data_IF_752778156495
#
_entry.id   IF_752778156495
#
_cell.length_a   1.000
_cell.length_b   1.000
_cell.length_c   1.000
_cell.angle_alpha   90.00
_cell.angle_beta   90.00
_cell.angle_gamma   90.00
#
_symmetry.space_group_name_H-M   'P 1'
#
loop_
_entity.id
_entity.type
_entity.pdbx_description
1 polymer ?
#
# COMPACT_ATOMS: atom_id res chain seq x y z
N UNK A 1 5.16 -23.81 23.84
CA UNK A 1 5.04 -22.94 22.21
C UNK A 1 5.22 -21.95 22.48
N UNK A 2 6.30 -21.88 22.11
CA UNK A 2 6.53 -20.04 22.21
C UNK A 2 6.78 -19.50 20.14
N UNK A 3 6.55 -18.13 19.91
CA UNK A 3 7.04 -18.02 18.53
C UNK A 3 8.07 -18.35 18.22
N UNK A 4 7.78 -19.09 16.88
CA UNK A 4 9.47 -18.91 15.45
C UNK A 4 8.83 -18.20 14.85
N UNK A 5 7.73 -17.43 14.70
CA UNK A 5 7.65 -16.54 13.43
C UNK A 5 8.18 -15.16 13.64
N UNK A 6 8.97 -14.66 14.40
CA UNK A 6 10.04 -13.52 14.89
C UNK A 6 11.26 -13.43 14.30
N UNK A 7 11.82 -14.97 14.19
CA UNK A 7 13.24 -15.34 13.68
C UNK A 7 13.24 -14.96 12.41
N UNK A 8 12.78 -15.45 11.23
CA UNK A 8 12.83 -15.43 9.79
C UNK A 8 13.43 -13.95 9.45
N UNK A 9 12.12 -12.68 9.70
CA UNK A 9 12.32 -11.60 9.42
C UNK A 9 13.52 -10.84 9.48
N UNK A 10 14.23 -11.31 11.21
CA UNK A 10 15.33 -10.38 11.28
C UNK A 10 16.54 -11.09 10.49
N UNK A 11 16.96 -12.25 9.89
CA UNK A 11 17.64 -12.97 9.12
C UNK A 11 17.92 -12.18 7.91
N UNK A 12 17.18 -12.10 7.84
CA UNK A 12 17.03 -11.56 6.03
C UNK A 12 17.66 -10.24 5.83
N UNK A 13 17.34 -9.49 6.86
CA UNK A 13 17.67 -8.03 6.92
C UNK A 13 19.12 -7.86 7.19
N UNK A 14 19.79 -8.80 8.23
CA UNK A 14 20.90 -8.80 8.65
C UNK A 14 22.17 -9.55 7.36
N UNK A 15 21.73 -10.22 6.98
CA UNK A 15 22.30 -11.30 5.55
C UNK A 15 22.44 -10.05 4.45
N UNK A 16 21.21 -9.47 4.46
CA UNK A 16 21.11 -8.42 3.22
C UNK A 16 22.07 -7.14 3.12
N UNK A 17 21.93 -6.76 4.79
CA UNK A 17 22.85 -5.67 5.36
C UNK A 17 24.69 -6.29 4.81
N UNK A 18 24.80 -7.48 5.60
CA UNK A 18 26.40 -8.09 5.22
C UNK A 18 26.47 -8.14 3.76
N UNK A 19 25.99 -8.87 3.24
CA UNK A 19 26.34 -9.33 1.55
C UNK A 19 26.30 -8.45 0.81
N UNK A 20 25.07 -7.04 1.31
CA UNK A 20 25.60 -5.51 0.31
C UNK A 20 26.92 -4.78 0.75
N UNK A 21 27.27 -4.96 2.03
CA UNK A 21 28.49 -4.38 2.60
C UNK A 21 29.46 -4.76 1.75
N UNK A 22 29.33 -6.38 2.09
CA UNK A 22 30.80 -6.98 1.18
C UNK A 22 30.73 -6.69 -0.37
N UNK A 23 29.91 -6.81 -0.89
CA UNK A 23 29.70 -6.56 -1.98
C UNK A 23 30.17 -5.04 -2.86
N UNK A 24 29.82 -3.91 -1.99
CA UNK A 24 29.85 -3.01 -2.91
C UNK A 24 31.20 -2.07 -2.17
N UNK A 25 31.81 -3.21 -1.02
CA UNK A 25 33.12 -2.48 -0.47
C UNK A 25 34.01 -2.95 -1.13
N UNK A 26 33.84 -4.24 -1.47
CA UNK A 26 34.97 -5.01 -2.61
C UNK A 26 34.88 -4.64 -3.98
N UNK A 27 33.93 -4.10 -4.37
CA UNK A 27 33.82 -3.07 -5.72
C UNK A 27 34.45 -2.17 -5.48
N UNK A 28 34.52 -1.08 -4.64
CA UNK A 28 34.85 0.00 -3.89
C UNK A 28 36.43 -0.10 -4.15
N UNK A 29 37.11 -1.22 -3.47
CA UNK A 29 38.37 -1.74 -3.22
C UNK A 29 38.93 -2.18 -4.47
N UNK A 30 38.50 -2.82 -5.40
CA UNK A 30 38.90 -2.68 -6.37
C UNK A 30 38.78 -1.92 -7.38
N UNK A 31 38.15 -0.95 -7.42
CA UNK A 31 38.40 0.48 -8.09
C UNK A 31 39.22 1.63 -7.90
N UNK A 32 39.65 1.21 -6.86
CA UNK A 32 41.00 2.08 -6.05
C UNK A 32 42.32 1.09 -6.45
N UNK A 33 42.18 0.35 -6.35
CA UNK A 33 43.26 -0.89 -6.28
C UNK A 33 43.36 -0.53 -7.79
N UNK A 34 42.61 -0.39 -8.62
CA UNK A 34 42.60 -0.54 -10.56
C UNK A 34 43.10 0.79 -10.71
N UNK A 35 42.43 1.94 -10.16
CA UNK A 35 43.35 3.33 -10.40
C UNK A 35 44.60 3.27 -9.85
N UNK A 36 44.81 2.68 -8.58
CA UNK A 36 46.64 3.37 -8.14
C UNK A 36 47.15 2.52 -9.33
N UNK A 37 47.20 1.20 -9.80
CA UNK A 37 47.94 0.36 -10.39
C UNK A 37 48.40 0.70 -11.62
N UNK A 38 46.72 1.07 -12.31
CA UNK A 38 47.02 1.47 -14.19
C UNK A 38 47.15 3.18 -13.88
N UNK A 39 46.47 3.71 -13.36
CA UNK A 39 46.10 5.04 -13.40
C UNK A 39 45.01 5.61 -14.33
N UNK A 40 44.73 6.97 -14.82
CA UNK A 40 43.83 6.84 -15.58
C UNK A 40 44.31 7.26 -17.37
N UNK A 41 45.35 6.55 -17.58
CA UNK A 41 45.64 7.29 -18.81
C UNK A 41 45.47 5.70 -20.03
N UNK A 42 44.93 4.73 -19.19
CA UNK A 42 44.85 3.42 -20.51
C UNK A 42 42.99 3.04 -20.23
N UNK A 43 42.09 3.73 -21.05
CA UNK A 43 40.61 3.32 -20.95
C UNK A 43 40.26 2.25 -20.91
N UNK A 44 41.27 1.61 -21.47
CA UNK A 44 40.38 -0.39 -21.78
C UNK A 44 40.14 -0.60 -20.28
N UNK A 45 41.18 -0.48 -19.28
CA UNK A 45 41.24 -1.52 -18.25
C UNK A 45 39.96 -0.70 -17.32
N UNK A 46 39.75 0.71 -17.44
CA UNK A 46 38.70 1.69 -16.76
C UNK A 46 37.53 0.59 -17.53
N UNK A 47 37.43 0.68 -18.67
CA UNK A 47 36.03 -0.43 -19.27
C UNK A 47 35.83 -1.84 -18.80
N UNK A 48 37.10 -2.76 -18.39
CA UNK A 48 36.56 -3.57 -18.20
C UNK A 48 36.49 -3.68 -16.64
N UNK A 49 37.00 -2.76 -15.70
CA UNK A 49 36.71 -2.95 -14.50
C UNK A 49 35.08 -2.31 -13.92
N UNK A 50 34.41 -1.42 -14.74
CA UNK A 50 32.85 -1.12 -15.36
C UNK A 50 32.40 -2.60 -15.60
N UNK A 51 32.56 -2.91 -16.34
CA UNK A 51 31.96 -4.45 -16.72
C UNK A 51 31.88 -5.78 -15.76
N UNK A 52 33.13 -5.82 -15.36
CA UNK A 52 33.19 -6.42 -13.92
C UNK A 52 32.40 -5.84 -12.73
N UNK A 53 32.37 -5.11 -12.87
CA UNK A 53 31.53 -4.27 -11.32
C UNK A 53 30.07 -4.73 -11.94
N UNK A 54 29.85 -4.58 -12.77
CA UNK A 54 28.28 -4.43 -13.51
C UNK A 54 27.73 -5.91 -13.41
N UNK A 55 28.46 -6.84 -13.96
CA UNK A 55 28.69 -8.50 -13.65
C UNK A 55 28.35 -8.73 -11.67
N UNK A 56 29.05 -8.54 -10.79
CA UNK A 56 29.19 -8.79 -9.53
C UNK A 56 28.06 -8.02 -9.11
N UNK A 57 27.38 -6.86 -9.96
CA UNK A 57 25.51 -6.61 -8.80
C UNK A 57 24.93 -7.27 -9.64
N UNK A 58 24.64 -7.40 -10.98
CA UNK A 58 23.82 -8.77 -11.61
C UNK A 58 23.46 -9.98 -10.91
N UNK A 59 24.86 -10.49 -10.36
CA UNK A 59 24.87 -11.73 -9.52
C UNK A 59 24.59 -11.70 -8.11
N UNK A 60 24.95 -10.14 -7.36
CA UNK A 60 24.67 -10.11 -6.46
C UNK A 60 22.72 -9.74 -6.57
N UNK A 61 21.92 -9.48 -7.34
CA UNK A 61 20.55 -8.76 -7.06
C UNK A 61 19.83 -9.74 -7.28
N UNK A 62 20.45 -11.04 -8.36
CA UNK A 62 20.09 -12.02 -8.45
C UNK A 62 20.02 -13.52 -7.33
N UNK A 63 20.81 -13.25 -6.60
CA UNK A 63 21.40 -14.08 -5.29
C UNK A 63 20.39 -13.40 -4.14
N UNK A 64 20.22 -11.68 -4.50
CA UNK A 64 19.27 -11.78 -2.96
C UNK A 64 17.71 -11.47 -3.13
N UNK A 65 17.19 -11.52 -4.60
CA UNK A 65 16.10 -11.40 -5.54
C UNK A 65 15.32 -12.94 -4.46
N UNK A 66 16.46 -14.09 -4.96
CA UNK A 66 15.67 -15.34 -4.72
C UNK A 66 15.80 -15.40 -3.06
N UNK A 67 16.46 -14.71 -1.97
CA UNK A 67 16.65 -14.78 -0.36
C UNK A 67 15.21 -13.97 0.26
N UNK A 68 15.20 -13.04 -0.50
CA UNK A 68 13.92 -12.04 -0.22
C UNK A 68 12.27 -12.99 -0.67
N UNK A 69 12.49 -13.31 -2.20
CA UNK A 69 11.45 -14.41 -2.32
C UNK A 69 10.85 -15.61 -1.29
N UNK A 70 12.56 -16.36 -1.08
CA UNK A 70 11.84 -17.37 -0.09
C UNK A 70 11.48 -17.02 1.06
N UNK A 71 11.31 -16.08 2.19
CA UNK A 71 11.55 -15.27 3.11
C UNK A 71 10.11 -14.43 3.38
N UNK A 72 9.32 -14.37 1.81
CA UNK A 72 8.22 -13.63 2.07
C UNK A 72 7.17 -14.40 1.83
N UNK A 73 6.87 -15.66 1.48
CA UNK A 73 6.22 -16.43 1.55
C UNK A 73 4.68 -16.69 1.88
N UNK A 74 4.38 -15.92 2.83
CA UNK A 74 3.28 -15.99 4.13
C UNK A 74 2.87 -14.48 4.24
N UNK A 75 3.49 -13.63 4.63
CA UNK A 75 2.83 -11.98 4.69
C UNK A 75 2.46 -10.77 3.82
N UNK A 76 2.66 -11.39 2.42
CA UNK A 76 3.14 -10.19 1.33
C UNK A 76 3.75 -8.91 1.65
N UNK A 77 5.36 -9.70 1.29
CA UNK A 77 6.66 -9.50 2.35
C UNK A 77 6.98 -7.83 1.08
N UNK A 78 6.47 -7.20 1.43
CA UNK A 78 6.77 -5.32 0.58
C UNK A 78 7.49 -5.26 1.71
N UNK A 79 7.42 -5.15 2.99
CA UNK A 79 8.26 -4.81 4.25
C UNK A 79 9.47 -5.21 3.76
N UNK A 80 9.37 -6.49 4.02
CA UNK A 80 10.85 -7.14 3.82
C UNK A 80 11.63 -6.78 2.76
N UNK A 81 11.18 -6.70 1.53
CA UNK A 81 11.44 -6.22 -0.05
C UNK A 81 11.91 -5.00 0.11
N UNK A 82 11.24 -3.95 0.66
CA UNK A 82 11.51 -2.94 0.70
C UNK A 82 12.60 -2.15 1.82
N UNK A 83 12.84 -2.97 3.24
CA UNK A 83 14.00 -2.58 3.89
C UNK A 83 15.70 -2.91 3.07
N UNK A 84 15.16 -4.49 2.29
CA UNK A 84 16.29 -5.15 1.48
C UNK A 84 16.73 -3.95 0.54
N UNK A 85 15.85 -3.81 -0.55
CA UNK A 85 16.18 -2.72 -1.71
C UNK A 85 16.51 -1.42 -0.76
N UNK A 86 16.23 -0.69 -0.07
CA UNK A 86 16.68 0.30 0.35
C UNK A 86 18.09 -0.16 0.99
N UNK A 87 18.64 -0.58 1.98
CA UNK A 87 20.05 -0.84 2.36
C UNK A 87 20.47 -1.37 1.09
N UNK A 88 20.37 -2.32 -0.09
CA UNK A 88 21.16 -2.23 -1.25
C UNK A 88 21.66 -1.24 -2.02
N UNK A 89 20.47 -0.31 -2.01
CA UNK A 89 20.56 1.15 -2.61
C UNK A 89 21.66 2.31 -1.98
N UNK A 90 21.34 1.90 -0.59
CA UNK A 90 22.22 2.72 0.46
C UNK A 90 23.19 2.95 0.42
N UNK A 91 24.03 1.19 0.09
CA UNK A 91 25.45 1.15 -0.20
C UNK A 91 25.80 1.26 -1.68
N UNK A 92 25.14 0.98 -2.64
CA UNK A 92 25.17 1.04 -3.84
C UNK A 92 25.51 2.66 -3.79
N UNK A 93 24.91 3.64 -3.26
CA UNK A 93 24.84 5.55 -3.75
C UNK A 93 26.14 6.16 -3.32
N UNK A 94 27.28 4.74 -2.02
CA UNK A 94 28.02 5.67 -1.15
C UNK A 94 29.03 5.24 -2.56
N UNK A 95 28.95 4.07 -3.48
CA UNK A 95 29.84 3.71 -4.69
C UNK A 95 29.72 4.87 -6.15
N UNK A 96 28.60 5.00 -6.03
CA UNK A 96 28.43 6.13 -6.61
C UNK A 96 29.01 7.72 -6.47
N UNK A 97 29.34 7.77 -5.17
CA UNK A 97 30.08 9.25 -5.05
C UNK A 97 31.45 9.14 -5.10
N UNK A 98 31.79 7.35 -5.75
CA UNK A 98 33.49 7.33 -6.25
C UNK A 98 32.91 7.33 -7.36
N UNK A 99 32.66 7.47 -8.19
CA UNK A 99 32.42 7.34 -9.86
C UNK A 99 31.95 6.44 -10.55
N UNK A 100 31.42 5.18 -9.87
CA UNK A 100 30.68 4.16 -10.25
C UNK A 100 29.76 4.06 -10.02
N UNK A 101 28.30 4.21 -11.01
CA UNK A 101 26.52 3.85 -10.90
C UNK A 101 26.21 2.46 -11.04
N UNK A 102 26.19 1.96 -10.21
CA UNK A 102 25.28 0.52 -10.00
C UNK A 102 23.85 0.31 -9.86
N UNK A 103 23.30 1.57 -9.53
CA UNK A 103 22.04 1.62 -9.10
C UNK A 103 21.16 1.12 -10.14
N UNK A 104 20.87 1.65 -11.62
CA UNK A 104 20.41 1.12 -12.37
C UNK A 104 20.40 -0.32 -12.65
N UNK A 105 21.97 -1.02 -12.58
CA UNK A 105 21.82 -2.09 -12.53
C UNK A 105 20.64 -3.27 -11.42
N UNK A 106 21.12 -2.47 -10.17
CA UNK A 106 20.04 -3.11 -9.28
C UNK A 106 19.06 -2.61 -9.12
N UNK A 107 18.27 -1.80 -9.77
CA UNK A 107 16.58 -1.32 -10.38
C UNK A 107 16.32 -2.40 -11.06
N UNK A 108 16.67 -2.40 -12.13
CA UNK A 108 16.38 -3.40 -13.15
C UNK A 108 15.99 -4.74 -12.75
N UNK A 109 16.57 -5.52 -11.70
CA UNK A 109 16.43 -6.98 -10.85
C UNK A 109 15.22 -6.53 -9.94
N UNK A 110 14.97 -5.66 -9.02
CA UNK A 110 14.47 -5.11 -7.48
C UNK A 110 13.66 -4.66 -8.09
N UNK A 111 12.65 -3.61 -8.94
CA UNK A 111 11.53 -3.46 -9.68
C UNK A 111 10.83 -4.27 -9.78
N UNK A 112 10.72 -5.32 -10.66
CA UNK A 112 9.51 -6.26 -11.10
C UNK A 112 9.00 -6.95 -9.78
N UNK A 113 10.04 -7.39 -8.95
CA UNK A 113 9.74 -8.28 -7.80
C UNK A 113 9.30 -7.20 -6.50
N UNK A 114 9.84 -5.99 -6.60
CA UNK A 114 8.94 -5.38 -5.99
C UNK A 114 7.23 -5.05 -6.01
N UNK A 115 7.34 -4.80 -6.89
CA UNK A 115 5.97 -4.75 -7.72
C UNK A 115 5.17 -5.28 -7.80
N UNK A 116 5.74 -6.67 -8.02
CA UNK A 116 4.46 -8.19 -7.66
C UNK A 116 4.75 -8.56 -6.24
N UNK A 117 5.62 -8.02 -4.89
CA UNK A 117 5.22 -8.02 -4.10
C UNK A 117 3.71 -6.84 -3.51
N UNK A 118 4.06 -5.30 -4.10
CA UNK A 118 2.60 -4.62 -3.97
C UNK A 118 1.54 -5.41 -4.42
N UNK A 119 1.93 -6.01 -5.43
CA UNK A 119 0.68 -6.33 -6.18
C UNK A 119 -0.21 -7.76 -5.53
N UNK A 120 0.57 -8.06 -4.84
CA UNK A 120 0.17 -9.45 -3.83
C UNK A 120 -0.31 -8.91 -2.55
N UNK A 121 0.15 -7.84 -1.84
CA UNK A 121 -0.71 -7.20 -0.33
C UNK A 121 -1.93 -6.81 -1.17
N UNK A 122 -2.05 -5.89 -2.16
CA UNK A 122 -3.49 -5.41 -2.45
C UNK A 122 -4.61 -6.55 -2.77
N UNK A 123 -4.20 -7.99 -3.42
CA UNK A 123 -4.74 -9.10 -3.01
C UNK A 123 -5.35 -9.46 -1.52
N UNK A 124 -3.81 -9.07 -1.20
CA UNK A 124 -4.15 -9.68 0.20
C UNK A 124 -5.08 -8.87 1.24
N UNK A 125 -5.19 -7.48 0.88
CA UNK A 125 -5.65 -6.54 1.71
C UNK A 125 -7.45 -6.50 0.80
N UNK A 126 -7.52 -7.14 -0.61
CA UNK A 126 -9.11 -7.30 -0.92
C UNK A 126 -9.76 -8.53 -0.54
N UNK A 127 -8.64 -9.74 -0.16
CA UNK A 127 -9.41 -10.92 0.19
C UNK A 127 -9.28 -11.27 1.91
N UNK A 128 -8.63 -10.07 2.28
CA UNK A 128 -8.79 -10.22 3.96
C UNK A 128 -9.72 -8.95 4.40
N UNK A 129 -10.24 -7.98 3.56
CA UNK A 129 -11.30 -7.07 3.53
C UNK A 129 -12.79 -7.92 3.60
N UNK A 130 -12.74 -8.27 2.57
CA UNK A 130 -13.76 -9.63 2.45
C UNK A 130 -14.00 -10.35 2.88
N UNK A 131 -13.42 -11.34 3.45
CA UNK A 131 -13.21 -12.10 5.13
C UNK A 131 -13.92 -11.53 6.17
N UNK A 132 -13.58 -10.22 6.17
CA UNK A 132 -14.03 -9.15 7.54
C UNK A 132 -15.45 -8.81 7.32
N UNK A 133 -15.51 -8.00 6.26
CA UNK A 133 -16.95 -7.75 5.62
C UNK A 133 -18.23 -8.64 5.81
N UNK A 134 -17.73 -10.13 5.51
CA UNK A 134 -18.60 -11.13 5.35
C UNK A 134 -18.95 -11.41 7.13
N UNK A 135 -18.42 -11.11 8.28
CA UNK A 135 -18.50 -11.29 9.90
C UNK A 135 -18.58 -9.28 10.41
N UNK A 136 -18.86 -8.51 9.57
CA UNK A 136 -19.24 -7.55 10.62
C UNK A 136 -20.75 -6.99 10.42
N UNK A 137 -20.84 -6.41 11.82
CA UNK A 137 -22.45 -6.45 12.05
C UNK A 137 -22.52 -4.95 11.48
N UNK A 138 -22.24 -4.32 10.67
CA UNK A 138 -22.15 -3.03 10.68
C UNK A 138 -22.71 -1.96 11.23
N UNK A 139 -22.21 -2.33 12.64
CA UNK A 139 -22.05 -1.41 13.95
C UNK A 139 -21.20 -0.29 14.14
N UNK A 140 -21.09 1.05 13.88
CA UNK A 140 -20.40 1.95 14.05
C UNK A 140 -19.86 2.31 15.52
N UNK A 141 -18.30 1.68 15.96
CA UNK A 141 -17.63 1.55 17.18
C UNK A 141 -15.84 2.72 16.56
N UNK A 142 -16.03 3.34 18.17
CA UNK A 142 -14.38 3.60 17.94
C UNK A 142 -13.82 2.68 18.31
N UNK A 143 -12.28 3.03 17.66
CA UNK A 143 -11.02 1.91 17.43
C UNK A 143 -11.14 1.39 19.09
N UNK A 144 -10.75 0.34 19.06
CA UNK A 144 -10.20 -0.65 20.45
C UNK A 144 -9.00 0.27 21.01
N UNK A 145 -9.23 0.85 21.88
CA UNK A 145 -8.05 1.78 22.21
C UNK A 145 -6.93 0.63 22.80
N UNK A 146 -6.09 0.50 22.18
CA UNK A 146 -5.30 -1.02 22.60
C UNK A 146 -4.29 -0.45 23.14
N UNK A 147 -3.75 -0.92 24.33
CA UNK A 147 -2.75 -0.41 25.20
C UNK A 147 -1.41 -1.32 24.42
N UNK A 148 -1.32 -1.63 23.29
CA UNK A 148 -0.16 -2.45 22.48
C UNK A 148 0.26 -1.28 21.45
N UNK A 149 0.03 -0.58 21.32
CA UNK A 149 0.24 0.52 20.15
C UNK A 149 1.74 1.08 21.07
N UNK A 150 2.86 -0.03 19.69
CA UNK A 150 4.10 0.91 20.54
C UNK A 150 4.69 2.37 19.74
N UNK A 151 3.53 3.01 19.24
CA UNK A 151 3.83 4.42 19.40
C UNK A 151 3.38 5.16 20.20
N UNK A 152 4.56 6.01 20.52
CA UNK A 152 4.39 7.43 21.32
C UNK A 152 3.31 8.16 20.64
N UNK A 153 2.30 8.92 21.36
CA UNK A 153 1.78 10.25 20.87
C UNK A 153 2.48 10.97 20.14
N UNK A 154 2.55 11.00 19.18
CA UNK A 154 3.30 12.23 18.24
C UNK A 154 2.63 13.88 18.93
N UNK A 155 3.41 14.25 19.80
CA UNK A 155 3.28 15.25 20.37
C UNK A 155 3.59 16.69 19.31
N UNK A 156 3.21 16.87 18.64
CA UNK A 156 2.90 17.93 17.86
C UNK A 156 2.02 18.67 17.36
N UNK A 157 1.34 19.43 18.15
CA UNK A 157 0.81 21.04 18.12
C UNK A 157 -0.10 21.13 16.82
N UNK A 158 -1.12 20.97 16.43
CA UNK A 158 -2.24 21.53 16.27
C UNK A 158 -3.54 21.17 16.56
N UNK A 159 -4.22 22.33 17.50
CA UNK A 159 -5.80 22.32 18.42
C UNK A 159 -6.46 21.88 17.44
N UNK A 160 -6.56 20.74 16.90
CA UNK A 160 -8.09 20.23 16.39
C UNK A 160 -8.04 18.70 17.24
N UNK A 161 -9.11 18.06 17.96
CA UNK A 161 -9.03 17.32 18.88
C UNK A 161 -9.21 15.79 17.63
N UNK A 162 -8.20 15.35 17.77
CA UNK A 162 -8.41 13.84 17.09
C UNK A 162 -10.02 13.07 17.12
N UNK A 163 -10.95 13.28 16.40
CA UNK A 163 -12.21 13.24 16.00
C UNK A 163 -11.47 11.29 15.57
N UNK A 164 -11.54 10.92 16.02
CA UNK A 164 -11.29 8.90 15.72
C UNK A 164 -12.79 8.78 15.43
N UNK A 165 -12.94 8.66 13.87
CA UNK A 165 -14.55 8.67 13.59
C UNK A 165 -14.77 7.27 14.06
N UNK A 166 -16.26 6.88 14.49
CA UNK A 166 -16.74 5.66 14.85
C UNK A 166 -16.98 5.16 13.09
N UNK A 167 -16.49 3.89 13.08
CA UNK A 167 -16.17 2.68 12.08
C UNK A 167 -16.18 1.55 12.26
N UNK A 168 -17.20 1.14 11.36
CA UNK A 168 -17.09 -0.38 11.76
C UNK A 168 -16.10 -1.02 11.97
N UNK A 169 -16.01 -2.76 12.23
CA UNK A 169 -14.50 -3.48 12.62
C UNK A 169 -14.24 -3.94 11.35
N UNK A 170 -14.89 -4.27 10.25
CA UNK A 170 -14.33 -4.09 9.01
C UNK A 170 -13.16 -2.97 8.17
N UNK A 171 -13.78 -1.61 8.37
CA UNK A 171 -13.21 -0.74 8.17
C UNK A 171 -12.22 -0.11 8.68
N UNK A 172 -11.97 -0.74 9.87
CA UNK A 172 -10.57 -0.33 10.65
C UNK A 172 -9.65 -1.00 10.09
N UNK A 173 -9.68 -2.32 9.67
CA UNK A 173 -8.92 -3.47 9.85
C UNK A 173 -8.44 -2.73 8.17
N UNK A 174 -9.45 -2.95 7.46
CA UNK A 174 -9.01 -2.31 6.01
C UNK A 174 -8.09 -1.00 5.91
N UNK A 175 -8.67 -0.21 6.60
CA UNK A 175 -7.36 0.94 7.16
C UNK A 175 -6.39 1.31 7.52
N UNK A 176 -6.12 0.51 8.20
CA UNK A 176 -5.05 -0.05 8.73
C UNK A 176 -3.94 -1.08 7.61
N UNK A 177 -4.37 -1.68 7.16
CA UNK A 177 -3.93 -2.14 6.44
C UNK A 177 -3.46 -1.81 5.26
N UNK A 178 -4.03 -0.63 4.60
CA UNK A 178 -3.76 0.09 3.62
C UNK A 178 -2.50 0.77 4.12
N UNK A 179 -2.52 1.72 5.28
CA UNK A 179 -2.16 2.29 6.51
C UNK A 179 -0.45 1.55 5.82
N UNK A 180 -0.20 0.28 6.76
CA UNK A 180 1.16 -0.64 6.76
C UNK A 180 1.51 -0.57 5.80
N UNK A 181 0.59 -0.94 4.69
CA UNK A 181 1.37 -0.92 3.25
C UNK A 181 1.90 0.15 2.40
N UNK A 182 1.21 1.35 2.98
CA UNK A 182 2.17 2.64 2.39
C UNK A 182 3.38 3.33 3.04
N UNK A 183 3.89 2.76 4.48
CA UNK A 183 4.42 2.98 5.31
C UNK A 183 5.50 1.89 4.79
N UNK A 184 5.37 1.21 4.10
CA UNK A 184 6.50 0.24 3.80
C UNK A 184 6.62 0.18 2.46
N UNK A 185 5.65 0.93 1.81
CA UNK A 185 6.04 1.26 -0.13
C UNK A 185 7.08 2.46 0.21
N UNK A 186 6.60 3.64 1.10
CA UNK A 186 7.60 4.97 1.47
C UNK A 186 8.86 5.27 1.24
N UNK A 187 9.58 4.08 1.67
CA UNK A 187 11.28 4.43 1.72
C UNK A 187 11.43 4.28 0.08
N UNK A 188 10.71 3.35 -0.94
CA UNK A 188 11.03 3.37 -1.96
C UNK A 188 10.79 4.23 -3.20
N UNK A 189 10.73 5.33 -3.01
CA UNK A 189 10.67 6.63 -3.96
C UNK A 189 11.31 6.34 -5.01
N UNK A 190 12.60 5.89 -5.08
CA UNK A 190 13.29 5.79 -6.55
C UNK A 190 12.95 4.61 -7.49
N UNK A 191 11.94 3.57 -6.91
CA UNK A 191 11.37 2.85 -8.10
C UNK A 191 10.05 3.66 -8.47
N UNK A 192 10.04 4.57 -8.31
CA UNK A 192 8.55 5.28 -8.66
C UNK A 192 7.22 4.54 -8.47
N UNK A 193 6.86 4.37 -8.15
CA UNK A 193 5.62 3.03 -7.37
C UNK A 193 4.51 4.16 -7.21
N UNK A 194 4.34 4.87 -7.44
CA UNK A 194 2.89 5.94 -6.73
C UNK A 194 1.51 5.62 -7.73
N UNK A 195 1.76 5.98 -8.96
CA UNK A 195 0.84 5.45 -9.55
C UNK A 195 0.67 3.85 -9.81
N UNK A 196 1.32 2.73 -9.35
CA UNK A 196 0.57 1.52 -9.24
C UNK A 196 -0.05 1.66 -7.88
N UNK A 197 0.45 1.92 -6.95
CA UNK A 197 0.03 1.93 -5.21
C UNK A 197 -1.48 2.56 -5.29
N UNK A 198 -1.14 4.11 -6.24
CA UNK A 198 -2.71 4.41 -6.22
C UNK A 198 -3.97 4.19 -7.58
N UNK A 199 -3.18 3.33 -7.89
CA UNK A 199 -4.45 2.46 -9.09
C UNK A 199 -4.81 1.08 -8.51
N UNK A 200 -3.96 0.70 -7.54
CA UNK A 200 -3.88 -1.03 -6.64
C UNK A 200 -4.76 -0.73 -5.14
N UNK A 201 -4.72 0.93 -4.81
CA UNK A 201 -5.67 1.12 -3.95
C UNK A 201 -6.99 1.42 -4.28
N UNK A 202 -7.47 2.11 -5.73
CA UNK A 202 -8.56 2.05 -6.11
C UNK A 202 -9.42 0.89 -6.17
N UNK A 203 -8.64 0.26 -7.11
CA UNK A 203 -8.78 -1.14 -7.09
C UNK A 203 -9.58 -2.52 -5.93
N UNK A 204 -8.61 -2.29 -5.25
CA UNK A 204 -8.88 -2.86 -3.28
C UNK A 204 -10.37 -2.11 -3.19
N UNK A 205 -10.46 -0.72 -3.17
CA UNK A 205 -11.19 0.36 -2.64
C UNK A 205 -12.78 -0.04 -3.54
N UNK A 206 -12.96 -0.19 -4.92
CA UNK A 206 -13.87 -0.45 -5.93
C UNK A 206 -14.71 -2.12 -5.29
N UNK A 207 -13.78 -2.93 -5.09
CA UNK A 207 -13.95 -4.41 -4.50
C UNK A 207 -14.48 -4.15 -2.82
N UNK A 208 -13.93 -3.45 -2.10
CA UNK A 208 -14.82 -3.31 -0.73
C UNK A 208 -16.17 -2.48 -0.91
N UNK A 209 -16.55 -1.64 -1.87
CA UNK A 209 -17.69 -1.18 -1.68
C UNK A 209 -18.46 -1.76 -2.27
N UNK A 210 -18.30 -2.40 -3.41
CA UNK A 210 -19.28 -3.56 -4.54
C UNK A 210 -19.30 -4.32 -2.73
N UNK A 211 -18.79 -4.73 -2.22
CA UNK A 211 -18.91 -5.91 -0.55
C UNK A 211 -20.03 -4.95 0.40
N UNK A 212 -20.05 -3.46 0.15
CA UNK A 212 -20.82 -2.67 1.04
C UNK A 212 -22.28 -2.88 0.22
N UNK A 213 -22.12 -2.59 -1.36
CA UNK A 213 -23.56 -2.77 -2.01
C UNK A 213 -24.56 -3.99 -1.70
N UNK A 214 -23.40 -4.70 -1.91
CA UNK A 214 -24.04 -6.38 -1.70
C UNK A 214 -24.85 -6.67 -0.19
N UNK A 215 -23.93 -5.69 1.19
CA UNK A 215 -24.29 -5.78 2.01
C UNK A 215 -26.06 -5.10 2.21
N UNK A 216 -26.52 -4.44 1.59
CA UNK A 216 -27.92 -3.54 1.21
C UNK A 216 -28.87 -4.63 1.06
N UNK A 217 -29.97 -4.44 1.76
CA UNK A 217 -31.34 -5.39 1.56
C UNK A 217 -31.43 -5.73 0.09
N UNK A 218 -32.02 -4.30 -1.24
CA UNK A 218 -32.12 -4.64 -2.08
C UNK A 218 -31.46 -5.41 -2.82
N UNK A 219 -30.18 -5.45 -2.87
CA UNK A 219 -29.14 -6.59 -3.71
C UNK A 219 -28.95 -8.13 -3.58
N UNK A 220 -29.40 -8.28 -2.17
CA UNK A 220 -30.12 -9.73 -1.69
C UNK A 220 -30.92 -10.25 -2.86
N UNK A 221 -32.08 -9.43 -3.03
CA UNK A 221 -33.36 -10.15 -3.73
C UNK A 221 -32.81 -10.48 -5.57
N UNK A 222 -32.04 -9.93 -5.76
CA UNK A 222 -31.30 -10.03 -7.03
C UNK A 222 -30.36 -11.14 -7.25
N UNK A 223 -29.57 -11.69 -6.45
CA UNK A 223 -28.64 -12.61 -6.36
C UNK A 223 -29.35 -13.97 -6.14
N UNK A 224 -30.67 -13.92 -5.85
CA UNK A 224 -31.03 -15.32 -5.75
C UNK A 224 -31.18 -16.00 -7.15
N UNK A 225 -31.50 -15.06 -8.14
CA UNK A 225 -31.80 -15.51 -9.15
C UNK A 225 -30.69 -16.02 -10.03
N UNK A 226 -29.68 -15.05 -9.80
CA UNK A 226 -28.40 -15.11 -10.66
C UNK A 226 -27.70 -16.32 -10.47
N UNK A 227 -27.52 -17.37 -9.22
CA UNK A 227 -26.51 -18.39 -9.02
C UNK A 227 -24.61 -17.82 -9.14
N UNK A 228 -24.37 -16.70 -9.48
CA UNK A 228 -22.97 -16.22 -9.34
C UNK A 228 -22.78 -16.23 -7.70
N UNK A 229 -22.35 -17.27 -7.37
CA UNK A 229 -21.77 -17.33 -5.67
C UNK A 229 -21.30 -15.74 -5.21
N UNK A 230 -22.22 -15.60 -4.76
CA UNK A 230 -21.66 -14.10 -3.69
C UNK A 230 -21.34 -14.76 -2.78
N UNK A 231 -19.92 -13.92 -2.54
CA UNK A 231 -19.40 -14.12 -0.87
C UNK A 231 -20.23 -13.70 0.10
N UNK A 232 -20.71 -14.20 1.10
CA UNK A 232 -21.79 -14.10 1.94
C UNK A 232 -21.24 -13.15 2.70
N UNK A 233 -21.54 -11.90 2.73
CA UNK A 233 -21.84 -10.96 3.22
C UNK A 233 -22.69 -10.20 4.50
N UNK A 234 -22.47 -9.82 5.40
CA UNK A 234 -24.30 -10.02 5.90
C UNK A 234 -25.21 -8.39 6.26
N UNK A 235 -25.95 -8.77 5.87
CA UNK A 235 -27.00 -8.10 5.27
C UNK A 235 -27.45 -6.61 6.16
N UNK A 236 -27.29 -5.54 5.79
CA UNK A 236 -27.44 -4.61 6.52
C UNK A 236 -29.06 -4.50 7.00
N UNK A 237 -29.52 -5.17 7.85
CA UNK A 237 -31.37 -5.46 7.89
C UNK A 237 -31.54 -4.09 8.53
N UNK A 238 -31.16 -2.89 9.34
CA UNK A 238 -31.39 -1.51 9.90
C UNK A 238 -31.06 -0.76 9.26
N UNK A 239 -32.06 0.23 9.05
CA UNK A 239 -31.54 1.58 8.15
C UNK A 239 -30.66 2.42 8.93
N UNK A 240 -30.27 2.31 10.16
CA UNK A 240 -29.27 2.80 10.78
C UNK A 240 -27.54 1.87 10.45
N UNK A 241 -27.50 0.42 10.12
CA UNK A 241 -26.40 -0.45 9.53
C UNK A 241 -26.59 0.16 8.01
N UNK A 242 -27.76 0.69 7.31
CA UNK A 242 -27.14 0.71 5.64
C UNK A 242 -26.85 2.28 5.83
N UNK A 243 -27.39 3.57 6.94
CA UNK A 243 -25.79 4.52 7.03
C UNK A 243 -24.94 4.35 7.21
N UNK A 244 -24.90 3.38 7.84
CA UNK A 244 -23.61 2.93 8.43
C UNK A 244 -22.46 2.93 7.44
N UNK A 245 -22.99 1.35 6.55
CA UNK A 245 -22.07 1.33 5.25
C UNK A 245 -21.32 2.79 3.93
N UNK A 246 -22.42 3.84 4.46
CA UNK A 246 -22.39 4.99 3.58
C UNK A 246 -21.25 5.73 4.28
N UNK A 247 -21.27 5.93 5.44
CA UNK A 247 -20.68 6.42 6.65
C UNK A 247 -19.26 6.13 6.03
N UNK A 248 -19.30 4.77 6.50
CA UNK A 248 -17.87 4.26 6.67
C UNK A 248 -16.90 4.36 5.05
N UNK A 249 -17.95 4.51 3.77
CA UNK A 249 -17.34 4.36 2.74
C UNK A 249 -16.98 6.02 2.31
N UNK A 250 -17.83 6.83 2.77
CA UNK A 250 -17.15 8.24 2.44
C UNK A 250 -15.81 8.55 3.78
N UNK A 251 -15.95 7.91 4.80
CA UNK A 251 -15.27 8.71 5.80
C UNK A 251 -13.38 8.07 4.83
N UNK A 252 -13.62 6.54 4.42
CA UNK A 252 -12.87 6.27 3.63
C UNK A 252 -11.91 6.94 2.52
N UNK A 253 -12.95 7.46 1.62
CA UNK A 253 -12.89 8.27 0.51
C UNK A 253 -12.40 9.44 0.92
N UNK A 254 -12.71 10.37 1.65
CA UNK A 254 -12.88 11.61 1.90
C UNK A 254 -11.46 11.68 2.67
N UNK A 255 -11.16 10.87 4.06
CA UNK A 255 -10.69 11.37 4.92
C UNK A 255 -9.27 10.15 5.31
N UNK A 256 -9.60 9.12 4.76
CA UNK A 256 -8.40 8.08 5.82
C UNK A 256 -7.83 7.49 4.56
N UNK A 257 -8.34 7.37 3.38
CA UNK A 257 -7.16 6.66 1.98
C UNK A 257 -6.70 8.36 1.86
N UNK A 258 -7.45 9.43 1.10
CA UNK A 258 -5.99 10.52 1.09
C UNK A 258 -5.54 10.74 1.97
N UNK A 259 -5.44 10.78 3.00
CA UNK A 259 -4.37 10.95 4.09
C UNK A 259 -3.03 9.83 4.37
N UNK A 260 -3.58 8.30 3.88
CA UNK A 260 -2.64 7.28 3.93
C UNK A 260 -1.81 7.65 2.67
N UNK A 261 -2.04 8.20 1.51
CA UNK A 261 -1.84 8.61 -0.19
C UNK A 261 -0.83 9.83 0.26
N UNK A 262 -1.08 10.75 1.48
CA UNK A 262 -0.14 11.80 1.35
C UNK A 262 0.65 11.87 2.33
N UNK A 263 0.88 10.60 3.25
CA UNK A 263 2.14 10.00 3.93
C UNK A 263 2.81 9.79 3.01
N UNK A 264 2.22 8.79 2.31
CA UNK A 264 4.08 8.05 1.58
C UNK A 264 4.39 8.79 0.62
N UNK A 265 3.63 10.30 -0.27
CA UNK A 265 4.72 10.99 -0.65
C UNK A 265 5.25 12.10 0.05
N UNK A 266 5.63 11.89 1.58
CA UNK A 266 5.92 12.67 2.38
C UNK A 266 7.55 12.01 2.98
N UNK A 267 7.45 10.48 2.56
CA UNK A 267 7.88 9.66 4.19
C UNK A 267 9.61 9.67 3.73
N UNK A 268 10.23 10.87 2.60
CA UNK A 268 11.52 11.02 2.34
C UNK A 268 12.11 12.23 2.92
N UNK A 269 11.78 13.07 3.04
CA UNK A 269 12.45 14.38 3.73
C UNK A 269 12.59 14.58 4.75
N UNK A 270 13.87 13.84 5.10
CA UNK A 270 14.99 14.70 5.92
C UNK A 270 15.27 15.89 5.26
N UNK A 271 15.62 16.63 6.20
CA UNK A 271 15.80 18.43 6.20
C UNK A 271 16.33 19.11 5.15
N UNK A 272 16.52 18.49 3.60
CA UNK A 272 17.30 19.61 2.60
C UNK A 272 16.18 20.15 2.15
N UNK A 273 15.74 21.40 2.69
CA UNK A 273 15.05 22.41 1.92
C UNK A 273 16.11 23.45 1.01
N UNK A 274 15.74 22.78 -0.86
CA UNK A 274 16.51 23.89 -1.64
C UNK A 274 15.55 23.87 -3.02
N UNK A 275 14.62 22.51 -3.09
CA UNK A 275 13.70 21.91 -4.08
C UNK A 275 12.14 22.06 -4.88
N UNK A 276 11.99 22.86 -3.53
CA UNK A 276 10.40 23.19 -3.12
C UNK A 276 9.34 23.70 -4.25
N UNK A 277 9.60 23.75 -5.31
CA UNK A 277 8.64 24.86 -5.77
C UNK A 277 7.76 23.65 -6.81
N UNK A 278 8.15 22.56 -7.41
CA UNK A 278 7.89 22.13 -9.18
C UNK A 278 7.10 20.82 -8.61
N UNK A 279 7.73 19.84 -7.55
CA UNK A 279 6.87 18.74 -7.15
C UNK A 279 5.67 18.71 -6.53
N UNK A 280 5.44 20.18 -5.50
CA UNK A 280 4.12 20.69 -4.97
C UNK A 280 3.16 20.60 -6.03
N UNK A 281 3.48 21.27 -6.80
CA UNK A 281 2.30 21.77 -8.19
C UNK A 281 1.73 20.24 -8.83
N UNK A 282 2.91 19.48 -9.08
CA UNK A 282 2.27 18.67 -9.69
C UNK A 282 1.75 16.98 -9.16
N UNK A 283 1.93 17.17 -8.01
CA UNK A 283 1.26 15.80 -7.10
C UNK A 283 -0.21 16.37 -6.82
N UNK A 284 0.08 17.94 -6.54
CA UNK A 284 -1.59 18.14 -6.15
C UNK A 284 -2.75 17.47 -7.10
N UNK A 285 -2.46 17.73 -8.43
CA UNK A 285 -3.62 17.29 -9.52
C UNK A 285 -3.87 15.42 -9.39
N UNK A 286 -2.87 14.72 -9.05
CA UNK A 286 -2.57 13.59 -8.97
C UNK A 286 -3.39 13.31 -7.42
N UNK A 287 -3.59 13.70 -6.45
CA UNK A 287 -3.97 13.82 -5.13
C UNK A 287 -5.49 14.27 -5.61
N UNK A 288 -6.11 15.36 -6.38
CA UNK A 288 -7.14 15.42 -6.66
C UNK A 288 -8.06 14.47 -7.54
N UNK A 289 -7.13 13.48 -8.38
CA UNK A 289 -7.76 12.70 -9.18
C UNK A 289 -8.31 11.50 -8.26
N UNK A 290 -7.17 10.92 -7.85
CA UNK A 290 -7.64 10.12 -6.69
C UNK A 290 -8.70 10.19 -5.79
N UNK A 291 -8.73 11.21 -5.51
CA UNK A 291 -9.82 11.72 -4.44
C UNK A 291 -11.33 11.86 -5.57
N UNK A 292 -11.15 12.13 -6.80
CA UNK A 292 -12.47 12.29 -7.61
C UNK A 292 -12.94 10.46 -8.08
N UNK A 293 -12.15 9.95 -7.88
CA UNK A 293 -11.79 8.27 -8.35
C UNK A 293 -12.51 7.58 -6.99
N UNK A 294 -11.90 7.61 -5.93
CA UNK A 294 -12.60 7.44 -4.60
C UNK A 294 -14.23 7.39 -4.55
N UNK A 295 -14.53 9.16 -4.35
CA UNK A 295 -15.74 9.67 -4.52
C UNK A 295 -16.67 8.95 -5.24
N UNK A 296 -16.49 8.84 -6.63
CA UNK A 296 -16.93 7.79 -7.71
C UNK A 296 -17.09 6.18 -7.09
N UNK A 297 -16.44 5.92 -6.69
CA UNK A 297 -16.66 4.60 -5.79
C UNK A 297 -18.02 4.58 -5.06
N UNK A 298 -17.88 5.70 -4.10
CA UNK A 298 -18.88 5.99 -2.80
C UNK A 298 -20.33 6.77 -3.73
N UNK A 299 -20.27 7.05 -4.55
CA UNK A 299 -21.50 7.46 -5.48
C UNK A 299 -22.12 6.29 -6.30
N UNK A 300 -21.45 5.57 -6.47
CA UNK A 300 -22.11 3.91 -6.81
C UNK A 300 -22.78 3.29 -5.50
N UNK A 301 -22.43 3.39 -4.28
CA UNK A 301 -23.02 2.68 -2.93
C UNK A 301 -24.43 3.95 -2.76
N UNK A 302 -24.19 4.94 -2.91
CA UNK A 302 -24.84 5.98 -2.92
C UNK A 302 -26.02 5.69 -3.88
N UNK A 303 -26.10 5.81 -4.91
CA UNK A 303 -27.11 5.55 -5.98
C UNK A 303 -27.86 4.09 -5.42
N UNK A 304 -27.13 3.07 -5.31
CA UNK A 304 -27.68 2.17 -5.02
C UNK A 304 -28.80 2.07 -3.53
N UNK A 305 -27.99 2.57 -2.63
CA UNK A 305 -28.84 3.13 -1.23
C UNK A 305 -29.86 3.75 -1.61
N UNK A 306 -30.01 4.75 -2.51
CA UNK A 306 -30.71 5.59 -2.95
C UNK A 306 -32.43 5.14 -3.13
N UNK A 307 -31.78 4.36 -4.83
CA UNK A 307 -32.88 3.33 -5.43
C UNK A 307 -33.49 2.65 -5.00
N UNK A 308 -32.61 1.59 -3.51
CA UNK A 308 -33.82 1.10 -2.80
C UNK A 308 -34.82 1.81 -1.71
N UNK A 309 -34.03 2.75 -0.98
CA UNK A 309 -35.36 3.89 -0.41
C UNK A 309 -36.64 4.19 -1.43
N UNK A 310 -36.13 4.37 -2.56
CA UNK A 310 -36.91 5.52 -3.35
C UNK A 310 -38.40 4.33 -3.88
N UNK A 311 -37.63 2.54 -3.41
CA UNK A 311 -38.88 1.74 -4.04
C UNK A 311 -39.80 1.71 -2.82
N UNK A 312 -39.07 2.03 -1.84
CA UNK A 312 -39.97 1.48 -0.40
C UNK A 312 -40.65 2.31 -0.40
N UNK A 313 -40.49 3.71 -0.79
CA UNK A 313 -41.51 4.86 -0.50
C UNK A 313 -42.74 4.64 -1.62
N UNK A 314 -42.20 3.97 -3.27
CA UNK A 314 -43.20 4.47 -3.96
C UNK A 314 -44.12 3.23 -3.82
N UNK A 315 -43.43 2.15 -2.98
CA UNK A 315 -44.51 0.63 -3.09
C UNK A 315 -44.45 0.38 -2.19
N UNK A 316 -45.69 -0.38 -1.59
CA UNK A 316 -46.19 -1.00 -0.21
C UNK A 316 -45.13 -2.85 -0.44
N UNK A 317 -44.90 -3.06 1.37
CA UNK A 317 -44.42 -4.54 1.15
C UNK A 317 -45.03 -5.48 0.08
N UNK A 318 -46.32 -4.66 0.02
CA UNK A 318 -47.37 -6.12 -0.71
C UNK A 318 -46.81 -5.91 -2.29
N UNK A 319 -46.11 -4.91 -3.06
CA UNK A 319 -45.68 -4.36 -4.15
C UNK A 319 -46.84 -3.41 -4.73
N UNK A 320 -48.02 -3.06 -4.15
CA UNK A 320 -48.63 -1.90 -5.05
C UNK A 320 -48.16 -0.60 -4.58
N UNK A 321 -48.41 0.07 -5.72
CA UNK A 321 -47.55 1.38 -5.89
C UNK A 321 -48.55 2.71 -4.56
N UNK A 322 -47.95 2.88 -3.65
CA UNK A 322 -48.49 3.92 -2.92
C UNK A 322 -48.91 5.09 -3.95
N UNK A 323 -49.93 5.59 -4.08
CA UNK A 323 -50.44 6.13 -5.28
C UNK A 323 -50.89 7.25 -4.51
N UNK A 324 -51.09 7.45 -3.44
CA UNK A 324 -51.82 8.29 -2.30
C UNK A 324 -50.47 9.67 -2.21
N UNK A 325 -50.26 10.14 -3.45
CA UNK A 325 -49.87 11.82 -3.66
C UNK A 325 -51.08 12.61 -2.96
N UNK A 326 -51.27 12.73 -1.97
CA UNK A 326 -52.04 14.17 -1.25
C UNK A 326 -51.42 15.09 -0.71
#
# INVERSE_FOLDING_TARGET
>A
MRSLDSASSGGVGAYTATLSQLVFSTISQASSDSLTVFGEEEPAFTSELVTWAVRQAEQFAVLLKKCILASTAAAGGVKVASECVHVCLSHCYLLEASGLALSPVLLKYFRPFVVQALNTNFKRIEQTSAALAAADDWLLAYAPTGRNSRLPPVSSSSNLSSFQPKLSSSVHKFNIMVQELFEDVGPLEVLQLDGLAFEGLVQVFNSYVNLLINALPASAVTENLEGLGSKIVKIAETESQQIALLANAIMLAEELLPRAVVKLSHSTRGDDSQRRGSDKQQRLPEQRELKKRLTREVDHLRDSFCRQHALELIFTEEGDARLNAS
#
